data_IF_076945706587
#
_entry.id   IF_076945706587
#
_cell.length_a   1.000
_cell.length_b   1.000
_cell.length_c   1.000
_cell.angle_alpha   90.00
_cell.angle_beta   90.00
_cell.angle_gamma   90.00
#
_symmetry.space_group_name_H-M   'P 1'
#
loop_
_entity.id
_entity.type
_entity.pdbx_description
1 polymer ?
#
# COMPACT_ATOMS: atom_id res chain seq x y z
N UNK A 1 6.02 -7.77 12.11
CA UNK A 1 4.62 -7.95 10.87
C UNK A 1 3.59 -7.42 11.66
N UNK A 2 2.25 -8.01 10.57
CA UNK A 2 1.02 -7.03 10.45
C UNK A 2 1.29 -5.56 9.95
N UNK A 3 -0.37 -5.40 10.77
CA UNK A 3 -0.29 -4.01 10.46
C UNK A 3 -0.15 -3.40 11.81
N UNK A 4 0.79 -2.30 11.43
CA UNK A 4 1.31 -1.57 12.51
C UNK A 4 0.99 -0.12 12.53
N UNK A 5 0.44 0.74 13.67
CA UNK A 5 -0.16 2.12 13.61
C UNK A 5 1.16 2.22 14.87
N UNK A 6 1.90 3.23 14.41
CA UNK A 6 2.77 4.66 15.13
C UNK A 6 2.56 5.97 15.53
N UNK A 7 2.95 6.16 16.60
CA UNK A 7 2.50 7.65 17.39
C UNK A 7 3.17 9.16 16.07
N UNK A 8 3.84 8.58 15.22
CA UNK A 8 4.50 9.82 14.43
C UNK A 8 5.78 9.90 14.88
N UNK A 9 6.66 10.64 14.06
CA UNK A 9 7.97 11.46 14.18
C UNK A 9 7.14 12.05 15.64
N UNK A 10 8.09 12.67 16.61
CA UNK A 10 8.62 13.81 17.37
C UNK A 10 9.27 14.57 16.96
N UNK A 11 10.24 15.66 17.68
CA UNK A 11 11.12 16.63 17.39
C UNK A 11 12.47 15.80 18.13
N UNK A 12 12.99 14.91 18.79
CA UNK A 12 13.70 14.09 19.14
C UNK A 12 14.37 13.39 18.26
N UNK A 13 14.04 13.13 16.83
CA UNK A 13 14.10 12.33 15.65
C UNK A 13 14.26 10.67 15.86
N UNK A 14 13.89 10.48 17.01
CA UNK A 14 13.62 8.44 16.95
C UNK A 14 12.73 8.04 16.21
N UNK A 15 13.32 6.56 16.10
CA UNK A 15 12.04 5.88 15.99
C UNK A 15 10.44 6.01 16.27
N UNK A 16 9.40 6.16 15.60
CA UNK A 16 8.17 6.29 16.17
C UNK A 16 7.58 5.14 16.75
N UNK A 17 7.39 5.44 18.19
CA UNK A 17 6.70 4.16 18.66
C UNK A 17 5.82 4.05 18.30
N UNK A 18 5.92 2.46 18.49
CA UNK A 18 4.44 1.66 18.18
C UNK A 18 3.30 1.68 18.97
N UNK A 19 2.15 2.21 18.47
CA UNK A 19 0.82 2.75 19.32
C UNK A 19 -0.12 0.96 19.17
N UNK A 20 0.18 0.35 17.90
CA UNK A 20 -1.02 -0.33 18.06
C UNK A 20 -0.19 -1.83 16.91
N UNK A 21 -0.53 -2.92 17.08
CA UNK A 21 -0.09 -4.09 16.32
C UNK A 21 -0.65 -5.28 16.01
N UNK A 22 -1.74 -4.92 14.84
CA UNK A 22 -3.14 -5.98 14.34
C UNK A 22 -2.37 -7.32 13.43
N UNK A 23 -2.77 -8.20 13.62
CA UNK A 23 -2.58 -9.42 12.70
C UNK A 23 -3.12 -8.49 10.87
N UNK A 24 -2.65 -8.83 9.91
CA UNK A 24 -3.18 -8.81 8.73
C UNK A 24 -3.87 -10.39 9.14
N UNK A 25 -4.77 -10.46 8.20
CA UNK A 25 -5.62 -11.85 8.42
C UNK A 25 -5.24 -12.55 6.96
N UNK A 26 -4.81 -13.69 7.54
CA UNK A 26 -4.05 -14.90 6.68
C UNK A 26 -4.85 -15.34 5.01
N UNK A 27 -6.54 -15.14 5.16
CA UNK A 27 -6.86 -15.63 4.14
C UNK A 27 -6.53 -14.27 3.14
N UNK A 28 -7.18 -12.96 3.58
CA UNK A 28 -6.72 -11.65 2.78
C UNK A 28 -5.40 -11.65 2.01
N UNK A 29 -5.44 -11.24 0.56
CA UNK A 29 -4.78 -11.22 -0.34
C UNK A 29 -4.15 -9.58 -0.85
N UNK A 30 -3.37 -9.39 -0.97
CA UNK A 30 -3.06 -8.19 -1.55
C UNK A 30 -2.17 -8.89 -2.66
N UNK A 31 -3.16 -7.97 -3.75
CA UNK A 31 -2.71 -7.88 -5.43
C UNK A 31 -1.96 -6.71 -5.75
N UNK A 32 -0.50 -6.63 -5.92
CA UNK A 32 0.08 -5.42 -6.55
C UNK A 32 0.19 -5.53 -7.70
N UNK A 33 0.02 -4.44 -8.52
CA UNK A 33 0.27 -4.12 -9.97
C UNK A 33 1.71 -3.55 -9.59
N UNK A 34 2.38 -4.07 -10.68
CA UNK A 34 3.79 -2.57 -10.90
C UNK A 34 4.04 -2.73 -12.67
N UNK A 35 4.07 -1.50 -12.32
CA UNK A 35 4.73 -1.06 -13.85
C UNK A 35 5.97 -0.67 -13.94
N UNK A 36 6.99 -1.24 -14.72
CA UNK A 36 8.45 -1.85 -15.02
C UNK A 36 8.71 -0.34 -15.75
N UNK A 37 7.98 0.45 -16.65
CA UNK A 37 8.15 1.25 -17.50
C UNK A 37 8.70 2.74 -16.63
N UNK A 38 7.98 2.93 -15.70
CA UNK A 38 7.91 4.08 -14.89
C UNK A 38 8.61 4.07 -13.45
N UNK A 39 9.58 5.26 -13.14
CA UNK A 39 9.82 5.55 -11.65
C UNK A 39 9.12 6.72 -11.07
N UNK A 40 9.07 6.50 -9.56
CA UNK A 40 8.64 7.41 -8.40
C UNK A 40 9.21 7.83 -8.32
N UNK A 41 9.10 9.50 -7.71
CA UNK A 41 10.12 10.21 -7.32
C UNK A 41 10.47 9.60 -6.11
N UNK A 42 12.22 10.04 -6.48
CA UNK A 42 13.28 9.11 -5.59
C UNK A 42 14.33 10.20 -5.19
N UNK A 43 15.23 10.10 -3.59
CA UNK A 43 16.58 10.98 -3.97
C UNK A 43 16.18 12.35 -3.98
N UNK A 44 16.52 13.49 -4.74
CA UNK A 44 17.00 14.65 -4.69
C UNK A 44 15.38 14.86 -5.43
N UNK A 45 14.93 14.12 -6.49
CA UNK A 45 13.51 14.91 -6.86
C UNK A 45 12.39 14.95 -5.74
N UNK A 46 12.14 13.80 -4.81
CA UNK A 46 11.52 13.75 -3.88
C UNK A 46 12.02 14.31 -2.26
N UNK A 47 12.76 15.04 -2.20
CA UNK A 47 13.19 16.37 -1.17
C UNK A 47 12.81 17.45 -1.82
N UNK A 48 13.12 17.54 -2.87
CA UNK A 48 12.47 18.45 -3.69
C UNK A 48 10.99 19.02 -3.26
N UNK A 49 9.99 18.17 -4.30
CA UNK A 49 8.86 17.74 -3.96
C UNK A 49 8.26 18.65 -2.58
N UNK A 50 8.80 17.53 -1.61
CA UNK A 50 8.41 17.68 -0.25
C UNK A 50 8.52 19.20 0.35
N UNK A 51 9.38 19.79 0.09
CA UNK A 51 9.43 21.36 0.30
C UNK A 51 8.60 21.87 -0.91
N UNK A 52 8.51 21.56 -1.87
CA UNK A 52 7.80 22.46 -2.90
C UNK A 52 5.95 22.75 -2.44
N UNK A 53 5.64 21.36 -1.78
CA UNK A 53 4.46 20.98 -1.49
C UNK A 53 3.67 21.73 -0.46
N UNK A 54 2.25 22.44 -0.48
CA UNK A 54 1.93 22.76 0.82
C UNK A 54 2.07 21.82 2.09
N UNK A 55 1.82 22.63 3.29
CA UNK A 55 1.52 21.77 4.20
C UNK A 55 0.65 20.62 4.06
N UNK A 56 0.59 19.28 4.57
CA UNK A 56 -1.19 18.77 4.96
C UNK A 56 -1.96 19.18 5.51
N UNK A 57 -3.00 19.62 4.79
CA UNK A 57 -4.19 19.85 5.53
C UNK A 57 -4.30 19.72 6.75
N UNK A 58 -4.73 20.10 7.97
CA UNK A 58 -5.36 19.40 9.36
C UNK A 58 -6.29 18.81 8.96
N UNK A 59 -7.43 19.21 8.32
CA UNK A 59 -8.81 18.41 8.35
C UNK A 59 -8.19 17.10 7.46
N UNK A 60 -7.34 17.24 6.74
CA UNK A 60 -6.98 15.74 6.27
C UNK A 60 -6.42 14.46 7.04
N UNK A 61 -5.17 15.42 7.95
CA UNK A 61 -4.77 14.65 9.07
C UNK A 61 -5.43 14.09 10.01
N UNK A 62 -6.75 14.38 10.18
CA UNK A 62 -8.02 14.22 11.29
C UNK A 62 -8.49 12.93 10.81
N UNK A 63 -9.18 13.15 9.37
CA UNK A 63 -9.70 12.17 8.57
C UNK A 63 -8.73 11.21 8.29
N UNK A 64 -7.65 10.93 8.21
CA UNK A 64 -6.64 9.84 8.01
C UNK A 64 -6.32 8.98 9.62
N UNK A 65 -6.62 10.11 10.58
CA UNK A 65 -6.42 9.32 12.14
C UNK A 65 -7.80 8.28 12.35
N UNK A 66 -8.90 9.52 12.42
CA UNK A 66 -10.51 8.94 11.96
C UNK A 66 -10.45 7.60 11.76
N UNK A 67 -9.85 7.21 10.17
CA UNK A 67 -9.85 6.42 9.01
C UNK A 67 -9.10 5.08 9.48
N UNK A 68 -8.04 5.49 10.49
CA UNK A 68 -7.36 4.17 10.96
C UNK A 68 -7.63 3.56 12.34
N UNK A 69 -8.27 4.84 12.92
CA UNK A 69 -8.40 4.01 14.80
C UNK A 69 -10.23 3.42 14.55
N UNK A 70 -11.21 4.22 13.34
CA UNK A 70 -12.53 4.02 13.34
C UNK A 70 -12.86 3.07 12.36
N UNK A 71 -11.90 2.97 11.21
CA UNK A 71 -12.06 1.94 10.24
C UNK A 71 -11.41 0.63 10.24
N UNK A 72 -10.09 1.06 9.53
CA UNK A 72 -9.13 0.31 9.06
C UNK A 72 -8.45 -0.78 10.85
N UNK A 73 -8.49 -0.21 12.09
CA UNK A 73 -8.08 -0.89 13.13
C UNK A 73 -9.60 -2.17 13.58
N UNK A 74 -10.72 -1.76 13.70
CA UNK A 74 -11.83 -2.12 13.30
C UNK A 74 -12.38 -3.24 12.53
N UNK A 75 -12.01 -3.08 11.67
CA UNK A 75 -11.89 -3.95 10.14
C UNK A 75 -11.19 -5.11 10.07
N UNK A 76 -9.75 -5.02 10.75
CA UNK A 76 -8.85 -5.66 10.81
C UNK A 76 -9.56 -7.12 11.82
N UNK A 77 -9.95 -5.95 12.67
CA UNK A 77 -10.04 -7.36 14.31
C UNK A 77 -11.48 -8.35 14.22
N UNK A 78 -12.06 -7.62 13.20
CA UNK A 78 -13.83 -8.15 12.74
C UNK A 78 -13.44 -8.50 11.43
N UNK A 79 -12.61 -8.81 10.49
CA UNK A 79 -12.19 -9.17 9.47
C UNK A 79 -13.06 -9.24 8.52
N UNK A 80 -13.85 -7.92 8.45
CA UNK A 80 -14.70 -6.68 7.50
C UNK A 80 -13.10 -6.24 6.44
N UNK A 81 -13.42 -7.73 5.38
CA UNK A 81 -12.49 -6.90 4.69
C UNK A 81 -13.21 -5.30 3.52
N UNK A 82 -14.48 -5.18 3.26
CA UNK A 82 -15.15 -4.33 2.53
C UNK A 82 -15.18 -2.89 3.24
N UNK A 83 -15.17 -2.99 4.62
CA UNK A 83 -14.53 -2.02 5.24
C UNK A 83 -13.62 -1.58 5.58
N UNK A 84 -12.50 -2.65 5.90
CA UNK A 84 -10.76 -2.25 5.55
C UNK A 84 -10.47 -1.94 4.22
N UNK A 85 -11.19 -1.97 3.25
CA UNK A 85 -10.91 -1.66 1.71
C UNK A 85 -11.34 -0.11 1.84
N UNK A 86 -12.66 0.12 1.91
CA UNK A 86 -12.53 1.38 2.01
C UNK A 86 -12.33 2.47 2.51
N UNK A 87 -11.63 2.05 3.96
CA UNK A 87 -11.11 3.20 4.62
C UNK A 87 -9.80 3.34 4.04
N UNK A 88 -9.14 2.29 3.84
CA UNK A 88 -7.93 2.36 2.79
C UNK A 88 -7.91 3.08 1.33
N UNK A 89 -8.90 2.80 1.01
CA UNK A 89 -9.09 3.56 -0.62
C UNK A 89 -9.22 5.45 0.17
N UNK A 90 -10.02 5.28 0.83
CA UNK A 90 -9.87 6.92 0.97
C UNK A 90 -8.98 7.73 1.82
N UNK A 91 -8.14 6.48 2.63
CA UNK A 91 -7.11 7.68 2.80
C UNK A 91 -6.01 7.84 2.19
N UNK A 92 -5.86 6.68 0.49
CA UNK A 92 -5.03 6.22 -0.37
C UNK A 92 -5.65 8.16 -1.40
N UNK A 93 -6.84 8.12 -1.58
CA UNK A 93 -7.51 9.28 -2.26
C UNK A 93 -6.93 10.73 -1.51
N UNK A 94 -7.11 10.86 0.07
CA UNK A 94 -6.66 12.04 0.81
C UNK A 94 -5.10 11.87 0.32
N UNK A 95 -4.28 11.16 0.41
CA UNK A 95 -2.63 11.62 0.13
C UNK A 95 -2.22 11.53 -1.48
N UNK A 96 -3.30 10.73 -2.09
CA UNK A 96 -3.18 11.13 -3.45
C UNK A 96 -3.55 12.41 -4.14
N UNK A 97 -4.57 12.81 -3.83
CA UNK A 97 -4.75 14.20 -4.38
C UNK A 97 -3.42 15.28 -3.40
N UNK A 98 -3.27 15.18 -2.33
CA UNK A 98 -2.46 15.74 -1.76
C UNK A 98 -0.91 15.87 -2.28
N UNK A 99 -0.36 14.98 -3.23
CA UNK A 99 0.94 14.71 -3.72
C UNK A 99 0.45 14.82 -5.15
N UNK A 100 -0.48 14.50 -5.98
CA UNK A 100 -0.66 15.11 -7.50
C UNK A 100 0.06 16.48 -8.15
N UNK A 101 0.23 17.37 -7.88
CA UNK A 101 0.70 18.31 -7.78
C UNK A 101 2.30 18.02 -8.04
N UNK A 102 3.30 16.70 -7.46
CA UNK A 102 4.51 16.58 -7.30
C UNK A 102 4.37 15.32 -8.34
N UNK A 103 2.91 14.51 -8.54
CA UNK A 103 3.51 13.19 -9.15
C UNK A 103 2.75 13.08 -10.00
N UNK A 104 1.84 14.09 -10.70
CA UNK A 104 0.90 13.91 -11.67
C UNK A 104 -0.31 13.42 -12.30
N UNK A 105 -0.79 13.17 -10.45
CA UNK A 105 -1.89 12.38 -10.35
C UNK A 105 -1.91 12.29 -9.15
N UNK A 106 -3.81 11.28 -8.67
CA UNK A 106 -3.53 10.42 -7.61
C UNK A 106 -2.66 9.11 -7.52
N UNK A 107 -2.71 8.93 -8.75
CA UNK A 107 -1.62 8.04 -9.38
C UNK A 107 -0.26 8.56 -9.80
N UNK A 108 0.79 7.76 -9.90
CA UNK A 108 1.97 8.02 -10.29
C UNK A 108 2.00 7.37 -12.31
N UNK A 109 1.58 6.44 -12.12
CA UNK A 109 1.40 5.70 -13.50
C UNK A 109 -0.13 5.30 -13.69
N UNK A 110 -0.71 6.02 -14.88
CA UNK A 110 -1.85 5.66 -15.50
C UNK A 110 -2.08 4.51 -15.67
N UNK A 111 -1.65 3.66 -15.91
CA UNK A 111 -1.74 2.33 -15.97
C UNK A 111 -2.37 1.60 -15.03
N UNK A 112 -1.42 1.74 -14.03
CA UNK A 112 -1.47 1.24 -12.59
C UNK A 112 -2.78 1.65 -11.90
N UNK A 113 -3.49 3.24 -12.02
CA UNK A 113 -4.40 3.30 -11.83
C UNK A 113 -5.51 3.11 -12.79
N UNK A 114 -5.61 2.34 -14.01
CA UNK A 114 -6.46 1.89 -14.39
C UNK A 114 -6.88 0.45 -14.12
N UNK A 115 -5.93 -0.43 -13.91
CA UNK A 115 -5.56 -1.53 -13.64
C UNK A 115 -6.32 -1.85 -12.22
N UNK A 116 -5.98 -0.81 -11.19
CA UNK A 116 -6.36 -0.92 -9.42
C UNK A 116 -7.92 -0.80 -10.06
N UNK A 117 -8.61 0.58 -10.68
CA UNK A 117 -9.96 0.45 -10.81
C UNK A 117 -10.73 -0.71 -11.47
N UNK A 118 -10.16 -1.13 -12.29
CA UNK A 118 -10.53 -2.79 -13.24
C UNK A 118 -10.60 -3.73 -12.12
N UNK A 119 -9.68 -4.03 -11.30
CA UNK A 119 -9.77 -4.79 -9.70
C UNK A 119 -10.66 -4.87 -9.19
N UNK A 120 -11.11 -3.14 -9.03
CA UNK A 120 -12.38 -3.08 -7.92
C UNK A 120 -13.28 -3.06 -8.59
N UNK A 121 -13.23 -3.16 -9.94
CA UNK A 121 -14.92 -3.37 -10.69
C UNK A 121 -14.99 -4.64 -10.66
N UNK A 122 -14.03 -5.76 -10.48
CA UNK A 122 -14.24 -6.89 -10.70
C UNK A 122 -14.29 -7.59 -9.03
N UNK A 123 -13.92 -6.97 -7.72
CA UNK A 123 -14.37 -7.12 -6.48
C UNK A 123 -13.63 -7.09 -5.58
N UNK A 124 -12.06 -6.29 -6.34
CA UNK A 124 -11.38 -6.15 -5.25
C UNK A 124 -11.61 -4.87 -4.63
N UNK A 125 -10.99 -4.88 -3.18
CA UNK A 125 -11.19 -3.43 -2.21
C UNK A 125 -9.93 -2.61 -2.15
N UNK A 126 -10.13 -1.61 -1.26
CA UNK A 126 -8.85 -0.97 -0.78
C UNK A 126 -7.77 -0.63 -1.97
N UNK A 127 -8.51 0.08 -2.90
CA UNK A 127 -7.35 1.06 -4.42
C UNK A 127 -6.57 1.78 -4.01
N UNK A 128 -5.09 1.37 -4.03
CA UNK A 128 -3.94 2.67 -3.66
C UNK A 128 -2.50 2.83 -4.28
N UNK A 129 -1.85 3.41 -3.94
CA UNK A 129 -0.15 3.53 -4.08
C UNK A 129 0.57 3.02 -3.71
N UNK A 130 1.75 2.66 -3.63
CA UNK A 130 2.69 2.47 -2.46
C UNK A 130 4.03 3.47 -2.56
N UNK A 131 3.53 4.36 -1.92
CA UNK A 131 4.79 5.69 -1.55
C UNK A 131 4.40 6.56 -2.79
N UNK A 132 5.47 7.10 -3.70
CA UNK A 132 5.21 7.38 -4.39
C UNK A 132 5.46 6.89 -5.80
N UNK A 133 5.20 5.69 -5.77
CA UNK A 133 4.62 4.93 -6.97
C UNK A 133 5.76 4.40 -7.79
N UNK A 134 5.60 3.12 -8.62
CA UNK A 134 4.50 3.54 -9.59
C UNK A 134 3.51 2.04 -8.54
N UNK A 135 4.24 1.09 -7.83
CA UNK A 135 3.72 0.25 -7.46
C UNK A 135 2.20 0.45 -6.64
N UNK A 136 0.91 -0.01 -7.88
CA UNK A 136 -0.16 0.19 -6.77
C UNK A 136 -0.98 -1.65 -6.41
N UNK A 137 -2.04 -1.40 -5.47
CA UNK A 137 -2.18 -2.24 -4.44
C UNK A 137 -4.03 -2.54 -4.98
N UNK A 138 -4.32 -3.46 -4.40
CA UNK A 138 -5.49 -3.76 -4.02
C UNK A 138 -6.20 -4.86 -3.01
N UNK A 139 -6.72 -5.27 -2.55
CA UNK A 139 -7.02 -6.66 -1.65
C UNK A 139 -8.45 -7.44 -2.04
N UNK A 140 -8.21 -8.52 -1.94
CA UNK A 140 -8.75 -9.95 -1.89
C UNK A 140 -9.41 -10.91 -0.90
N UNK A 141 -10.34 -11.27 -0.87
CA UNK A 141 -10.56 -11.93 0.23
C UNK A 141 -9.83 -13.99 0.68
N UNK A 142 -9.52 -14.19 -0.56
CA UNK A 142 -8.92 -15.27 -0.42
C UNK A 142 -7.83 -15.24 -2.02
N UNK A 143 -7.23 -15.83 -2.12
CA UNK A 143 -5.63 -16.78 -3.09
C UNK A 143 -7.09 -16.97 -4.63
N UNK A 144 -8.20 -17.55 -4.12
CA UNK A 144 -9.01 -17.86 -5.28
C UNK A 144 -9.68 -16.32 -6.14
N UNK A 145 -10.16 -15.82 -5.23
CA UNK A 145 -11.01 -14.61 -5.69
C UNK A 145 -9.96 -13.72 -5.77
N UNK A 146 -8.18 -13.40 -5.68
CA UNK A 146 -7.72 -12.73 -6.24
C UNK A 146 -6.96 -12.95 -7.57
N UNK A 147 -6.91 -14.49 -8.31
CA UNK A 147 -7.07 -15.23 -9.04
C UNK A 147 -8.04 -14.47 -10.13
N UNK A 148 -9.08 -14.38 -9.91
CA UNK A 148 -10.65 -14.75 -11.07
C UNK A 148 -10.54 -12.95 -11.11
N UNK A 149 -10.31 -11.88 -10.25
CA UNK A 149 -10.31 -10.87 -10.03
C UNK A 149 -8.72 -10.52 -11.29
N UNK A 150 -7.60 -10.68 -10.98
CA UNK A 150 -6.87 -10.73 -11.33
C UNK A 150 -6.94 -11.06 -13.05
N UNK A 151 -7.86 -12.18 -13.85
CA UNK A 151 -8.42 -13.18 -15.17
C UNK A 151 -8.85 -11.71 -15.50
N UNK A 152 -9.96 -11.64 -14.83
CA UNK A 152 -10.75 -10.13 -15.24
C UNK A 152 -9.50 -8.69 -16.05
N UNK A 153 -9.12 -8.61 -15.40
CA UNK A 153 -7.87 -7.34 -15.73
C UNK A 153 -7.13 -7.80 -16.45
N UNK A 154 -6.44 -9.21 -16.62
CA UNK A 154 -5.94 -9.62 -17.74
C UNK A 154 -6.92 -9.44 -19.35
N UNK A 155 -8.12 -10.01 -19.32
CA UNK A 155 -8.75 -10.10 -20.56
C UNK A 155 -9.45 -8.37 -20.85
N UNK A 156 -9.06 -7.66 -20.43
CA UNK A 156 -9.34 -6.13 -20.79
C UNK A 156 -8.54 -5.51 -20.22
N UNK A 157 -6.83 -5.40 -20.10
CA UNK A 157 -5.87 -5.04 -20.28
C UNK A 157 -5.18 -5.21 -20.86
N UNK A 158 -5.12 -5.32 -22.29
CA UNK A 158 -3.90 -6.11 -23.12
C UNK A 158 -2.35 -4.55 -23.36
N UNK A 159 -2.23 -4.57 -21.76
CA UNK A 159 -0.74 -3.87 -22.32
C UNK A 159 0.17 -3.91 -21.49
N UNK A 160 0.88 -3.98 -22.28
CA UNK A 160 2.31 -4.90 -22.46
C UNK A 160 3.41 -3.95 -21.21
N UNK A 161 3.71 -5.20 -20.50
CA UNK A 161 4.93 -4.06 -19.24
C UNK A 161 4.18 -4.07 -17.93
N UNK A 162 2.85 -4.40 -17.71
CA UNK A 162 2.52 -4.04 -16.00
C UNK A 162 2.69 -5.85 -15.86
N UNK A 163 3.25 -5.93 -14.36
CA UNK A 163 3.10 -7.22 -13.93
C UNK A 163 2.57 -7.29 -13.00
N UNK A 164 1.67 -8.11 -12.46
CA UNK A 164 0.34 -8.38 -11.26
C UNK A 164 0.84 -9.31 -10.51
N UNK A 165 0.92 -9.39 -9.25
CA UNK A 165 1.43 -10.42 -7.98
C UNK A 165 -0.03 -10.06 -7.11
N UNK A 166 -0.17 -11.84 -6.63
CA UNK A 166 -0.61 -11.85 -5.60
C UNK A 166 0.30 -12.72 -4.65
N UNK A 167 0.09 -11.78 -3.35
CA UNK A 167 1.00 -11.81 -2.09
C UNK A 167 0.25 -12.12 -0.94
N UNK A 168 0.61 -12.16 0.18
CA UNK A 168 -0.06 -12.38 1.87
C UNK A 168 0.70 -11.40 2.40
N UNK A 169 -0.27 -10.94 3.21
CA UNK A 169 0.54 -10.19 4.38
C UNK A 169 1.41 -10.77 5.26
N UNK A 170 2.55 -10.56 5.76
CA UNK A 170 3.42 -10.92 6.41
C UNK A 170 3.40 -10.71 8.43
N UNK A 171 2.76 -11.23 9.29
CA UNK A 171 2.45 -11.10 10.47
C UNK A 171 4.15 -11.38 11.24
N UNK A 172 4.83 -11.84 10.58
CA UNK A 172 6.29 -12.24 11.43
C UNK A 172 7.23 -11.38 11.03
N UNK A 173 8.01 -10.60 12.21
CA UNK A 173 9.10 -9.64 11.87
C UNK A 173 10.06 -10.14 10.97
N UNK A 174 11.28 -9.18 10.81
CA UNK A 174 12.49 -9.79 10.14
C UNK A 174 13.10 -10.64 10.70
N UNK A 175 13.37 -12.21 10.48
CA UNK A 175 14.44 -12.87 11.01
C UNK A 175 15.91 -12.94 10.19
N UNK A 176 16.51 -12.12 11.88
CA UNK A 176 18.25 -12.23 11.24
C UNK A 176 18.57 -13.96 11.38
N UNK A 177 19.71 -14.10 10.42
CA UNK A 177 19.91 -15.59 10.88
C UNK A 177 21.17 -15.19 10.05
N UNK A 178 22.69 -15.59 10.97
CA UNK A 178 23.80 -15.95 10.61
C UNK A 178 24.33 -17.22 10.24
N UNK A 179 24.56 -17.04 8.68
CA UNK A 179 25.88 -18.01 8.30
C UNK A 179 26.87 -18.43 9.00
N UNK A 180 27.55 -19.35 9.66
CA UNK A 180 28.44 -19.14 9.98
C UNK A 180 29.02 -20.12 8.76
N UNK A 181 29.97 -20.05 7.63
CA UNK A 181 30.82 -20.97 7.22
C UNK A 181 31.91 -21.21 7.55
N UNK A 182 31.58 -22.74 7.87
CA UNK A 182 32.72 -23.68 8.48
C UNK A 182 33.17 -23.69 7.06
N UNK A 183 34.23 -22.38 7.23
CA UNK A 183 35.89 -22.88 6.64
C UNK A 183 36.69 -24.11 7.77
N UNK A 184 36.23 -25.48 7.00
CA UNK A 184 36.98 -26.16 7.60
C UNK A 184 38.55 -26.34 7.01
N UNK A 185 39.37 -25.83 7.44
CA UNK A 185 40.38 -25.64 6.94
C UNK A 185 41.43 -27.01 7.23
N UNK A 186 42.44 -27.14 5.90
CA UNK A 186 42.52 -28.43 5.89
C UNK A 186 43.66 -29.04 6.65
#
# INVERSE_FOLDING_TARGET
GGVIVDAGKNDRGGTPPVVARLPFPEEWRVILILDHSGHGLHGAAEVEAFRSLPPFPMAGSGEICRRVLMGIMPALVERDLPAFGAAVTAIQMLIGSHFAPAQGGVFTSKRVEMAAHRLNEAGAVGIGQSSWGPTGFAFAPSHDSALKFVDAVRKTTIEDGLEIKIVKGRNSGAKISSTRLNLVGS
#
